data_IF_705782711569
#
_entry.id   IF_705782711569
#
_cell.length_a   1.000
_cell.length_b   1.000
_cell.length_c   1.000
_cell.angle_alpha   90.00
_cell.angle_beta   90.00
_cell.angle_gamma   90.00
#
_symmetry.space_group_name_H-M   'P 1'
#
loop_
_entity.id
_entity.type
_entity.pdbx_description
1 polymer ?
#
# COMPACT_ATOMS: atom_id res chain seq x y z
N UNK A 1 11.63 19.41 -0.80
CA UNK A 1 10.99 17.46 -1.70
C UNK A 1 12.64 17.23 -1.97
N UNK A 2 12.27 15.56 -2.19
CA UNK A 2 13.17 14.70 -2.38
C UNK A 2 13.52 13.84 -3.48
N UNK A 3 14.37 13.95 -4.22
CA UNK A 3 14.76 13.50 -5.22
C UNK A 3 14.93 11.61 -5.12
N UNK A 4 14.24 10.72 -5.30
CA UNK A 4 14.48 9.58 -5.35
C UNK A 4 14.78 8.79 -6.71
N UNK A 5 16.25 8.06 -6.74
CA UNK A 5 16.63 7.13 -8.15
C UNK A 5 16.26 5.61 -7.32
N UNK A 6 14.97 5.42 -8.58
CA UNK A 6 14.35 4.42 -8.21
C UNK A 6 15.20 3.15 -8.76
N UNK A 7 15.24 1.96 -7.60
CA UNK A 7 15.88 0.77 -8.16
C UNK A 7 14.91 -0.79 -7.73
N UNK A 8 13.52 -0.24 -7.18
CA UNK A 8 12.82 -1.38 -8.05
C UNK A 8 10.92 -0.68 -7.71
N UNK A 9 10.38 -0.75 -8.59
CA UNK A 9 8.59 -0.68 -8.57
C UNK A 9 8.01 -1.48 -8.09
N UNK A 10 6.61 -1.76 -7.63
CA UNK A 10 5.46 -3.08 -7.74
C UNK A 10 4.28 -2.20 -8.64
N UNK A 11 3.90 -3.62 -9.74
CA UNK A 11 2.84 -3.58 -9.52
C UNK A 11 1.36 -3.35 -9.04
N UNK A 12 0.52 -2.42 -9.03
CA UNK A 12 -0.98 -2.94 -8.24
C UNK A 12 -1.85 -2.78 -9.57
N UNK A 13 -3.38 -3.73 -8.90
CA UNK A 13 -4.61 -3.48 -9.68
C UNK A 13 -5.02 -2.37 -9.94
N UNK A 14 -4.40 -0.62 -9.28
CA UNK A 14 -4.55 0.07 -9.46
C UNK A 14 -3.96 1.02 -10.80
N UNK A 15 -2.90 0.39 -11.26
CA UNK A 15 -2.31 0.79 -12.78
C UNK A 15 -3.31 -0.19 -13.67
N UNK A 16 -4.34 -1.09 -13.66
CA UNK A 16 -4.47 -1.43 -14.87
C UNK A 16 -6.28 -0.75 -14.56
N UNK A 17 -6.63 -0.32 -13.41
CA UNK A 17 -7.87 0.51 -13.32
C UNK A 17 -7.43 1.85 -13.92
N UNK A 18 -6.40 2.21 -13.67
CA UNK A 18 -6.31 3.96 -14.37
C UNK A 18 -6.29 4.27 -15.71
N UNK A 19 -5.54 2.48 -16.45
CA UNK A 19 -4.91 2.80 -17.62
C UNK A 19 -6.68 1.99 -18.27
N UNK A 20 -7.57 1.60 -17.74
CA UNK A 20 -9.37 1.20 -18.17
C UNK A 20 -9.56 2.39 -18.25
N UNK A 21 -9.74 3.33 -17.14
CA UNK A 21 -10.42 4.92 -16.81
C UNK A 21 -10.86 4.51 -15.60
N UNK A 22 -10.60 5.49 -14.63
CA UNK A 22 -10.85 5.81 -13.61
C UNK A 22 -12.10 6.74 -13.05
N UNK A 23 -13.16 7.19 -12.88
CA UNK A 23 -13.97 8.28 -12.57
C UNK A 23 -13.29 9.40 -12.24
N UNK A 24 -12.87 10.41 -12.41
CA UNK A 24 -12.33 11.60 -11.99
C UNK A 24 -10.78 11.35 -12.28
N UNK A 25 -10.24 10.84 -13.10
CA UNK A 25 -9.22 10.20 -13.27
C UNK A 25 -8.67 10.65 -15.02
N UNK A 26 -8.10 11.46 -15.17
CA UNK A 26 -7.45 11.67 -16.61
C UNK A 26 -6.29 11.81 -17.14
N UNK A 27 -5.91 10.63 -17.91
CA UNK A 27 -4.61 10.06 -18.05
C UNK A 27 -4.38 10.46 -19.44
N UNK A 28 -2.95 11.27 -19.92
CA UNK A 28 -2.67 11.57 -21.21
C UNK A 28 -1.53 10.89 -21.92
N UNK A 29 -0.68 10.80 -23.21
CA UNK A 29 0.01 9.50 -23.51
C UNK A 29 1.57 10.36 -22.80
N UNK A 30 2.20 9.34 -22.34
CA UNK A 30 3.26 9.40 -21.86
C UNK A 30 2.86 9.63 -20.23
N UNK A 31 2.31 9.44 -19.45
CA UNK A 31 1.37 9.34 -18.44
C UNK A 31 2.52 8.09 -17.60
N UNK A 32 2.88 8.34 -16.71
CA UNK A 32 3.89 7.67 -15.67
C UNK A 32 2.74 7.01 -14.43
N UNK A 33 3.06 5.77 -14.91
CA UNK A 33 2.03 4.80 -14.35
C UNK A 33 2.88 4.73 -12.81
N UNK A 34 2.68 3.68 -11.56
CA UNK A 34 2.78 2.63 -10.49
C UNK A 34 2.64 3.63 -9.23
N UNK A 35 2.96 3.36 -7.97
CA UNK A 35 2.59 3.91 -6.94
C UNK A 35 3.25 3.31 -6.46
N UNK A 36 4.08 2.45 -5.80
CA UNK A 36 4.88 1.17 -4.91
C UNK A 36 6.26 1.57 -5.80
N UNK A 37 7.10 2.46 -5.08
CA UNK A 37 8.61 2.23 -5.38
C UNK A 37 9.69 2.08 -4.23
N UNK A 38 10.88 1.49 -4.01
CA UNK A 38 11.78 1.61 -3.11
C UNK A 38 13.21 2.67 -4.35
N UNK A 39 13.80 3.00 -3.31
CA UNK A 39 15.01 3.36 -4.21
C UNK A 39 16.44 3.63 -3.55
N UNK A 40 16.83 4.94 -3.80
CA UNK A 40 18.17 5.50 -2.84
C UNK A 40 17.66 7.22 -2.98
N UNK A 41 18.22 7.99 -2.23
CA UNK A 41 18.11 9.22 -2.03
C UNK A 41 19.12 10.14 -3.05
N UNK A 42 18.85 10.47 -4.09
CA UNK A 42 19.28 11.03 -4.86
C UNK A 42 19.56 12.85 -4.96
N UNK A 43 18.86 13.35 -4.34
CA UNK A 43 19.35 15.00 -4.34
C UNK A 43 18.03 14.79 -2.73
N UNK A 44 18.35 16.31 -2.39
CA UNK A 44 17.39 16.93 -1.00
C UNK A 44 17.23 18.42 -1.62
N UNK A 45 16.20 18.98 -1.28
CA UNK A 45 15.68 20.37 -1.12
C UNK A 45 16.25 20.51 0.37
N UNK A 46 16.79 22.42 0.10
CA UNK A 46 17.67 22.94 1.41
C UNK A 46 16.65 22.58 2.84
N UNK A 47 15.60 22.53 2.88
CA UNK A 47 14.88 22.39 4.38
C UNK A 47 14.37 20.80 4.20
N UNK A 48 15.34 20.19 3.94
CA UNK A 48 15.08 18.35 3.94
C UNK A 48 15.94 18.59 5.05
N UNK A 49 15.92 17.55 6.22
CA UNK A 49 16.41 17.08 7.52
C UNK A 49 15.92 15.64 7.92
N UNK A 50 14.96 15.13 7.13
CA UNK A 50 14.61 13.90 7.40
C UNK A 50 15.34 12.31 7.13
N UNK A 51 15.86 12.61 5.77
CA UNK A 51 16.50 11.76 5.02
C UNK A 51 17.90 12.33 4.47
N UNK A 52 18.46 11.74 3.92
CA UNK A 52 20.26 12.08 3.63
C UNK A 52 20.07 11.40 2.42
N UNK A 53 21.07 12.13 1.05
CA UNK A 53 21.39 11.60 0.40
C UNK A 53 22.30 10.56 0.59
N UNK A 54 21.77 9.64 -0.32
CA UNK A 54 22.41 8.05 -0.38
C UNK A 54 21.87 6.64 0.48
N UNK A 55 20.72 7.19 1.35
CA UNK A 55 19.52 6.51 2.39
C UNK A 55 19.08 5.76 1.54
N UNK A 56 18.12 4.85 2.09
CA UNK A 56 17.59 3.57 1.65
C UNK A 56 16.49 4.05 1.56
N UNK A 57 15.16 3.98 0.96
CA UNK A 57 14.13 4.37 0.74
C UNK A 57 13.12 4.08 0.48
N UNK A 58 11.89 3.81 1.25
CA UNK A 58 10.52 3.09 0.19
C UNK A 58 9.54 4.93 0.35
N UNK A 59 8.82 4.55 -0.86
CA UNK A 59 7.71 6.03 -0.57
C UNK A 59 6.19 5.69 -0.69
N UNK A 60 5.81 6.30 0.57
CA UNK A 60 4.39 6.77 0.84
C UNK A 60 3.76 7.06 -1.10
N UNK A 61 2.94 6.15 -1.32
CA UNK A 61 2.37 7.01 -2.30
C UNK A 61 0.95 7.74 -2.61
N UNK A 62 0.54 8.01 -0.73
CA UNK A 62 -0.34 8.85 -0.43
C UNK A 62 -0.02 10.54 -0.04
N UNK A 63 -0.03 11.21 -1.32
CA UNK A 63 0.03 12.70 -1.14
C UNK A 63 -1.13 13.55 -0.62
N UNK A 64 -0.30 14.39 1.07
CA UNK A 64 -1.52 15.41 1.09
C UNK A 64 -1.02 16.41 0.93
N UNK A 65 -1.67 17.63 1.33
CA UNK A 65 -1.56 19.23 1.51
C UNK A 65 -0.66 19.25 2.64
N UNK A 66 -1.06 18.90 3.56
CA UNK A 66 -0.22 18.64 5.04
C UNK A 66 -0.90 19.99 5.90
N UNK A 67 -2.05 20.60 5.21
CA UNK A 67 -2.28 21.75 5.80
C UNK A 67 -4.22 22.24 6.29
N UNK A 68 -5.01 21.08 5.53
CA UNK A 68 -6.22 21.22 5.79
C UNK A 68 -6.87 20.66 7.22
N UNK A 69 -7.70 20.63 7.90
CA UNK A 69 -8.25 20.25 9.17
C UNK A 69 -7.73 18.43 9.28
N UNK A 70 -8.19 17.90 8.25
CA UNK A 70 -7.93 16.45 8.25
C UNK A 70 -6.40 15.96 8.77
N UNK A 71 -5.35 16.56 7.92
CA UNK A 71 -4.13 16.57 7.24
C UNK A 71 -3.58 17.29 9.03
N UNK A 72 -4.40 18.20 9.94
CA UNK A 72 -3.51 18.85 11.10
C UNK A 72 -4.02 17.61 12.28
N UNK A 73 -5.27 16.84 12.15
CA UNK A 73 -5.52 16.01 13.00
C UNK A 73 -5.27 14.45 12.70
N UNK A 74 -3.97 14.09 12.10
CA UNK A 74 -3.26 13.22 11.57
C UNK A 74 -3.88 12.32 10.29
N UNK A 75 -5.24 12.91 9.98
CA UNK A 75 -6.14 11.77 8.86
C UNK A 75 -6.23 12.09 7.67
N UNK A 76 -4.79 11.88 7.14
CA UNK A 76 -4.21 12.67 6.26
C UNK A 76 -4.90 11.63 4.74
N UNK A 77 -5.47 10.71 4.37
CA UNK A 77 -6.01 9.78 3.48
C UNK A 77 -7.40 10.63 3.33
N UNK A 78 -8.14 11.54 4.61
CA UNK A 78 -9.04 12.68 3.97
C UNK A 78 -8.59 13.95 3.61
N UNK A 79 -7.59 14.03 3.01
CA UNK A 79 -7.24 15.40 2.63
C UNK A 79 -8.01 16.11 1.70
N UNK A 80 -8.21 17.24 1.12
CA UNK A 80 -9.01 17.74 0.11
C UNK A 80 -8.54 17.72 -0.78
N UNK A 81 -7.17 17.44 -0.77
CA UNK A 81 -6.26 17.37 -1.93
C UNK A 81 -5.13 16.13 -2.05
N UNK A 82 -6.03 15.17 -1.77
CA UNK A 82 -5.24 13.44 -1.67
C UNK A 82 -5.13 13.08 -3.00
N UNK A 83 -3.83 12.82 -3.50
CA UNK A 83 -3.70 12.34 -4.21
C UNK A 83 -2.41 11.60 -4.25
N UNK A 84 -2.53 10.02 -5.05
CA UNK A 84 -1.91 8.81 -5.42
C UNK A 84 -1.33 9.00 -6.40
N UNK A 85 0.22 8.46 -6.23
CA UNK A 85 0.91 8.29 -7.25
C UNK A 85 0.75 7.38 -8.31
N UNK A 86 1.19 7.73 -9.44
CA UNK A 86 0.22 6.86 -11.01
C UNK A 86 -1.37 7.55 -11.26
N UNK A 87 -2.16 7.55 -10.69
CA UNK A 87 -3.50 7.81 -10.43
C UNK A 87 -3.78 9.40 -10.53
N UNK A 88 -3.67 10.30 -9.67
CA UNK A 88 -3.60 11.64 -9.46
C UNK A 88 -2.66 12.52 -9.95
N UNK A 89 -1.26 11.94 -10.09
CA UNK A 89 -0.27 12.47 -10.05
C UNK A 89 1.04 11.32 -11.01
N UNK A 90 2.22 12.06 -11.79
CA UNK A 90 3.23 10.70 -12.66
C UNK A 90 3.66 10.13 -11.29
N UNK A 91 3.50 8.78 -11.94
CA UNK A 91 3.59 7.57 -10.56
C UNK A 91 5.39 7.30 -10.53
N UNK A 92 5.90 6.21 -10.07
CA UNK A 92 7.34 5.40 -9.96
C UNK A 92 7.30 4.71 -10.76
N UNK A 93 6.87 4.07 -12.04
CA UNK A 93 7.61 3.62 -13.18
C UNK A 93 8.38 4.56 -13.91
N UNK A 94 9.34 4.96 -13.57
CA UNK A 94 10.15 5.76 -14.06
C UNK A 94 11.84 5.74 -13.27
N UNK A 95 13.08 6.28 -13.87
CA UNK A 95 14.12 6.12 -12.73
C UNK A 95 14.52 7.23 -12.04
N UNK A 96 13.68 8.31 -12.29
CA UNK A 96 13.82 8.89 -10.92
C UNK A 96 12.25 9.74 -10.24
N UNK A 97 12.12 9.91 -9.28
CA UNK A 97 10.83 10.50 -8.57
C UNK A 97 11.23 11.62 -7.79
N UNK A 98 10.19 12.36 -7.85
CA UNK A 98 10.26 13.77 -6.80
C UNK A 98 8.67 13.51 -5.99
N UNK A 99 8.84 13.50 -4.62
CA UNK A 99 8.14 13.43 -3.84
C UNK A 99 8.03 14.80 -2.51
N UNK A 100 7.42 15.32 -1.75
CA UNK A 100 7.39 16.03 -0.40
C UNK A 100 8.68 14.71 0.50
N UNK A 101 9.40 15.08 1.45
CA UNK A 101 10.11 14.53 2.23
C UNK A 101 9.27 13.96 2.91
N UNK A 102 8.41 14.26 3.47
CA UNK A 102 7.66 13.27 4.27
C UNK A 102 6.52 12.13 3.68
N UNK A 103 6.63 12.32 2.61
CA UNK A 103 6.59 11.04 2.08
C UNK A 103 7.76 9.70 1.74
N UNK A 104 8.55 10.10 2.15
CA UNK A 104 9.79 9.33 2.16
C UNK A 104 10.47 8.37 3.41
N UNK A 105 10.28 7.19 3.55
CA UNK A 105 10.45 6.31 4.75
C UNK A 105 11.94 5.53 4.44
N UNK A 106 12.70 5.55 5.55
CA UNK A 106 13.50 5.08 5.47
C UNK A 106 13.47 2.92 5.59
N UNK A 107 14.43 2.40 5.27
CA UNK A 107 14.37 1.40 5.28
C UNK A 107 15.73 0.11 5.56
N UNK A 108 15.19 -0.70 6.55
CA UNK A 108 16.45 -1.38 6.86
C UNK A 108 17.54 -2.10 5.94
N UNK A 109 18.61 -2.03 6.09
CA UNK A 109 19.77 -2.47 5.16
C UNK A 109 19.39 -4.16 4.73
N UNK A 110 18.81 -4.65 5.38
CA UNK A 110 18.57 -6.05 5.72
C UNK A 110 17.50 -6.32 4.40
N UNK A 111 16.32 -5.13 4.30
CA UNK A 111 15.18 -5.94 3.61
C UNK A 111 15.41 -5.34 2.07
N UNK A 112 15.98 -6.26 0.92
CA UNK A 112 15.87 -6.10 -0.30
C UNK A 112 14.69 -4.59 -0.55
N UNK A 113 15.36 -4.28 -1.81
CA UNK A 113 14.48 -2.77 -2.54
C UNK A 113 13.11 -3.86 -3.22
N UNK A 114 13.38 -4.94 -3.95
CA UNK A 114 12.09 -5.58 -4.60
C UNK A 114 11.27 -6.15 -3.58
N UNK A 115 11.52 -6.59 -2.40
CA UNK A 115 10.68 -6.61 -1.37
C UNK A 115 9.81 -5.49 -0.59
N UNK A 116 10.73 -4.36 -0.52
CA UNK A 116 10.58 -3.50 0.35
C UNK A 116 9.40 -2.44 -0.62
N UNK A 117 9.48 -2.59 -2.28
CA UNK A 117 8.79 -1.97 -3.49
C UNK A 117 7.50 -2.32 -3.24
N UNK A 118 7.12 -3.71 -2.90
CA UNK A 118 5.74 -4.79 -3.09
C UNK A 118 4.62 -4.02 -1.54
N UNK A 119 6.00 -3.37 -0.71
CA UNK A 119 4.90 -3.25 0.26
C UNK A 119 3.67 -1.94 0.49
N UNK A 120 4.49 -0.35 0.18
CA UNK A 120 3.38 0.58 0.36
C UNK A 120 1.60 0.35 0.09
N UNK A 121 1.28 0.49 -0.94
CA UNK A 121 0.37 0.97 -1.10
C UNK A 121 -0.57 -0.39 -0.48
N UNK A 122 -0.58 -1.51 -0.70
CA UNK A 122 -1.44 -2.78 -0.49
C UNK A 122 -1.56 -2.66 1.47
N UNK A 123 -0.50 -2.31 2.00
CA UNK A 123 -0.29 -2.64 3.69
C UNK A 123 -0.72 -1.20 3.83
N UNK A 124 -0.74 -0.18 3.08
CA UNK A 124 -1.36 1.02 3.95
C UNK A 124 -2.51 0.89 3.94
N UNK A 125 -3.04 0.74 2.72
CA UNK A 125 -4.68 0.27 2.49
C UNK A 125 -4.85 -0.84 3.92
N UNK A 126 -4.40 -1.93 3.62
CA UNK A 126 -5.21 -2.73 4.89
C UNK A 126 -5.22 -1.89 6.17
N UNK A 127 -3.57 -1.88 6.31
CA UNK A 127 -3.76 -0.60 7.81
C UNK A 127 -5.02 -0.18 8.18
N UNK A 128 -5.31 0.96 7.14
CA UNK A 128 -6.35 1.75 7.37
C UNK A 128 -7.49 0.58 8.00
N UNK A 129 -7.88 -0.28 6.60
CA UNK A 129 -8.74 -0.76 7.01
C UNK A 129 -9.18 -1.09 8.31
N UNK A 130 -8.04 -2.53 8.64
CA UNK A 130 -8.10 -3.08 9.86
C UNK A 130 -7.72 -2.71 11.11
N UNK A 131 -6.77 -1.75 11.12
CA UNK A 131 -6.45 -0.84 12.55
C UNK A 131 -7.25 0.44 13.02
N UNK A 132 -7.43 1.18 11.24
CA UNK A 132 -7.54 2.93 11.72
C UNK A 132 -9.41 2.64 11.56
N UNK A 133 -10.25 1.94 10.58
CA UNK A 133 -11.20 2.14 10.35
C UNK A 133 -12.17 0.61 11.34
N UNK A 134 -11.46 -0.47 10.95
CA UNK A 134 -12.30 -1.67 11.71
C UNK A 134 -11.59 -1.45 13.32
N UNK A 135 -10.32 -1.30 13.37
CA UNK A 135 -10.07 -0.93 15.10
C UNK A 135 -10.25 -2.54 15.22
N UNK A 136 -10.03 -3.77 15.13
CA UNK A 136 -9.68 -4.68 15.28
C UNK A 136 -8.42 -4.87 16.57
N UNK A 137 -9.45 -5.75 17.51
CA UNK A 137 -8.66 -6.36 18.59
C UNK A 137 -8.16 -7.74 18.82
N UNK A 138 -7.59 -7.85 19.61
CA UNK A 138 -7.09 -9.64 20.14
C UNK A 138 -8.69 -9.98 20.22
N UNK A 139 -8.39 -11.23 20.04
CA UNK A 139 -9.62 -11.99 20.26
C UNK A 139 -11.26 -11.71 19.20
N UNK A 140 -11.06 -10.93 18.68
CA UNK A 140 -12.21 -10.45 17.50
C UNK A 140 -11.85 -11.49 16.39
N UNK A 141 -13.26 -12.08 15.69
CA UNK A 141 -13.12 -12.61 14.37
C UNK A 141 -13.51 -11.50 13.71
N UNK A 142 -12.85 -11.84 12.60
CA UNK A 142 -12.43 -10.99 10.89
C UNK A 142 -12.08 -12.06 9.79
N UNK A 143 -13.52 -11.85 8.96
CA UNK A 143 -13.55 -12.11 7.74
C UNK A 143 -13.20 -11.65 6.46
N UNK A 144 -11.80 -11.90 5.77
CA UNK A 144 -11.36 -11.42 5.11
C UNK A 144 -11.10 -12.09 3.71
N UNK A 145 -12.44 -10.87 2.87
CA UNK A 145 -12.74 -11.78 1.40
C UNK A 145 -11.56 -11.79 0.15
N UNK A 146 -11.62 -13.01 -0.57
CA UNK A 146 -10.68 -13.08 -1.70
C UNK A 146 -9.05 -12.70 -1.44
N UNK A 147 -8.42 -13.71 -0.22
CA UNK A 147 -7.32 -13.78 -0.77
C UNK A 147 -6.69 -14.60 -1.99
N UNK A 148 -5.73 -13.38 -2.14
CA UNK A 148 -4.48 -13.22 -3.27
C UNK A 148 -4.88 -11.69 -3.82
N UNK A 149 -4.79 -11.36 -3.52
CA UNK A 149 -4.86 -9.74 -3.52
C UNK A 149 -3.88 -9.16 -2.75
N UNK A 150 -3.21 -8.32 -2.84
CA UNK A 150 -1.97 -7.41 -2.11
C UNK A 150 -2.89 -7.20 -0.34
N UNK A 151 -4.48 -6.52 -0.54
CA UNK A 151 -4.58 -6.19 0.21
C UNK A 151 -4.98 -7.09 1.37
N UNK A 152 -5.61 -8.24 0.43
CA UNK A 152 -6.14 -9.10 1.39
C UNK A 152 -4.75 -10.29 2.22
N UNK A 153 -3.93 -9.86 1.64
CA UNK A 153 -2.73 -10.87 2.35
C UNK A 153 -2.40 -9.88 3.48
N UNK A 154 -2.42 -8.08 3.23
CA UNK A 154 -1.13 -7.53 4.29
C UNK A 154 -2.47 -7.57 5.37
N UNK A 155 -3.83 -7.48 4.88
CA UNK A 155 -5.06 -7.69 6.10
C UNK A 155 -4.99 -8.94 7.07
N UNK A 156 -4.57 -10.33 6.69
CA UNK A 156 -4.22 -10.91 7.17
C UNK A 156 -3.27 -11.09 8.20
N UNK A 157 -2.17 -10.53 7.25
CA UNK A 157 -1.31 -10.61 8.52
C UNK A 157 -0.78 -9.12 9.45
N UNK A 158 -1.68 -8.36 9.37
CA UNK A 158 -1.96 -7.29 10.07
C UNK A 158 -3.25 -7.96 11.42
N UNK A 159 -4.04 -8.79 10.67
CA UNK A 159 -4.51 -9.21 12.07
C UNK A 159 -4.05 -10.06 12.23
N UNK A 160 -3.50 -10.74 12.05
CA UNK A 160 -3.06 -12.28 13.08
C UNK A 160 -2.21 -11.24 14.30
N UNK A 161 -1.08 -10.46 13.41
CA UNK A 161 -0.09 -9.64 14.55
C UNK A 161 -0.86 -8.50 15.32
N UNK A 162 -2.29 -8.59 15.20
CA UNK A 162 -3.13 -8.34 16.26
C UNK A 162 -3.89 -9.19 17.28
N UNK A 163 -3.62 -10.22 17.10
CA UNK A 163 -4.06 -11.26 17.89
C UNK A 163 -5.48 -11.85 17.65
N UNK A 164 -6.25 -11.60 16.17
CA UNK A 164 -8.08 -11.79 15.93
C UNK A 164 -8.12 -12.77 15.52
N UNK A 165 -8.50 -13.52 15.32
CA UNK A 165 -8.92 -14.81 14.66
C UNK A 165 -9.37 -14.61 12.88
N UNK A 166 -8.65 -15.17 12.14
CA UNK A 166 -8.71 -14.77 10.72
C UNK A 166 -9.36 -15.97 10.21
N UNK A 167 -10.96 -15.36 9.49
CA UNK A 167 -11.41 -16.16 7.89
C UNK A 167 -11.49 -15.76 6.80
N UNK A 168 -10.85 -16.67 6.02
CA UNK A 168 -10.42 -16.30 4.43
C UNK A 168 -11.50 -16.95 3.64
N UNK A 169 -11.75 -16.22 2.76
CA UNK A 169 -12.34 -16.26 1.23
C UNK A 169 -11.80 -16.71 -0.22
N UNK A 170 -11.49 -17.36 -0.90
CA UNK A 170 -11.06 -18.06 -2.00
C UNK A 170 -12.48 -18.63 -2.77
N UNK A 171 -12.02 -18.46 -4.29
CA UNK A 171 -12.52 -19.67 -5.33
C UNK A 171 -11.29 -20.88 -5.65
N UNK A 172 -10.49 -20.99 -5.10
CA UNK A 172 -9.89 -21.73 -5.55
C UNK A 172 -9.04 -22.06 -3.86
N UNK A 173 -8.90 -23.57 -3.96
CA UNK A 173 -8.16 -24.34 -2.80
C UNK A 173 -6.84 -24.46 -3.04
N UNK A 174 -6.31 -24.36 -3.81
CA UNK A 174 -4.72 -24.02 -3.17
C UNK A 174 -4.08 -22.51 -2.92
N UNK A 175 -4.91 -21.45 -3.40
CA UNK A 175 -4.98 -20.13 -2.71
C UNK A 175 -5.44 -20.19 -1.01
N UNK A 176 -5.96 -20.93 -0.61
CA UNK A 176 -7.02 -21.13 0.81
C UNK A 176 -5.59 -22.07 1.46
N UNK A 177 -5.33 -22.67 0.63
CA UNK A 177 -4.45 -23.86 1.67
C UNK A 177 -2.95 -22.52 2.06
N UNK A 178 -2.82 -21.65 1.15
CA UNK A 178 -1.47 -21.73 1.43
C UNK A 178 -1.63 -20.12 2.41
N UNK A 179 -3.36 -19.46 2.27
CA UNK A 179 -3.58 -18.50 3.47
C UNK A 179 -3.61 -19.44 4.77
N UNK A 180 -3.47 -20.90 5.02
CA UNK A 180 -3.85 -21.05 6.19
C UNK A 180 -2.26 -21.49 6.62
N UNK A 181 -1.19 -21.54 5.56
CA UNK A 181 0.12 -21.31 5.92
C UNK A 181 0.72 -20.16 6.44
N UNK A 182 -0.34 -19.29 6.13
CA UNK A 182 0.16 -17.64 6.64
C UNK A 182 -0.45 -17.37 7.31
N UNK A 183 -1.04 -18.20 8.06
CA UNK A 183 -1.58 -17.82 9.09
C UNK A 183 -3.44 -17.65 9.67
N UNK A 184 -3.83 -17.97 8.18
CA UNK A 184 -5.39 -17.91 8.49
C UNK A 184 -5.95 -18.97 9.18
N UNK A 185 -6.98 -18.93 9.90
CA UNK A 185 -7.48 -20.01 11.11
C UNK A 185 -8.37 -20.77 10.49
N UNK A 186 -9.31 -20.32 9.81
CA UNK A 186 -10.10 -20.58 9.47
C UNK A 186 -10.20 -20.21 7.27
N UNK A 187 -10.55 -20.93 6.25
CA UNK A 187 -10.65 -20.66 4.94
C UNK A 187 -12.02 -21.43 4.55
N UNK A 188 -12.99 -20.51 3.36
CA UNK A 188 -13.69 -20.95 3.06
C UNK A 188 -14.06 -20.75 1.47
N UNK A 189 -14.53 -21.71 0.47
CA UNK A 189 -14.35 -22.10 -0.93
C UNK A 189 -15.58 -21.33 -1.22
N UNK A 190 -15.90 -20.08 -1.41
CA UNK A 190 -17.56 -19.37 -1.58
C UNK A 190 -17.90 -19.79 -3.56
N UNK A 191 -17.01 -21.05 -3.72
CA UNK A 191 -17.78 -21.60 -5.09
C UNK A 191 -18.49 -23.06 -4.23
N UNK A 192 -17.83 -23.62 -3.75
CA UNK A 192 -18.76 -24.76 -2.69
C UNK A 192 -18.90 -24.98 -1.80
N UNK A 193 -19.40 -24.00 -1.05
CA UNK A 193 -19.66 -22.92 0.58
C UNK A 193 -20.31 -22.21 0.33
N UNK A 194 -21.47 -22.19 1.35
CA UNK A 194 -22.48 -21.05 1.63
C UNK A 194 -21.97 -20.11 2.65
N UNK A 195 -20.83 -19.07 2.14
CA UNK A 195 -20.37 -18.29 3.45
C UNK A 195 -21.12 -17.49 4.06
N UNK A 196 -22.24 -17.64 3.73
CA UNK A 196 -23.68 -16.46 4.18
C UNK A 196 -24.09 -17.87 5.81
N UNK A 197 -23.64 -18.95 6.11
CA UNK A 197 -24.21 -19.76 6.80
C UNK A 197 -22.85 -20.33 7.14
#
# INVERSE_FOLDING_TARGET
DVRVRVCAAALNHLDLWVVKGVPGVHITPGWILGSDCTGVVDAIGEEVSSVSVGDRVTVNPGVSDRTCEYCRTGDNPLCLKYAILGEHRPGTLAEYLVVPAANVLPIPTSIPFVTAAAFPLSTLTAWRMVVTRANVRATEEVLIRGIGGGVALASLQIAKLLGARVWMTSGSDAKLERARLLGADEVLNHRTQDVAR
#
